data_IF_122692280678
#
_entry.id   IF_122692280678
#
_cell.length_a   1.000
_cell.length_b   1.000
_cell.length_c   1.000
_cell.angle_alpha   90.00
_cell.angle_beta   90.00
_cell.angle_gamma   90.00
#
_symmetry.space_group_name_H-M   'P 1'
#
loop_
_entity.id
_entity.type
_entity.pdbx_description
1 polymer ?
#
# COMPACT_ATOMS: atom_id res chain seq x y z
N UNK A 1 8.72 9.02 7.93
CA UNK A 1 7.41 8.11 7.82
C UNK A 1 6.81 7.45 9.02
N UNK A 2 6.88 8.36 10.09
CA UNK A 2 5.61 8.77 11.10
C UNK A 2 4.96 9.49 10.59
N UNK A 3 5.08 10.70 10.01
CA UNK A 3 3.99 11.16 9.81
C UNK A 3 3.20 10.65 8.43
N UNK A 4 3.48 9.99 7.47
CA UNK A 4 2.84 9.32 6.09
C UNK A 4 2.32 8.40 7.46
N UNK A 5 2.53 7.63 8.26
CA UNK A 5 1.99 6.47 8.90
C UNK A 5 0.62 7.04 9.22
N UNK A 6 0.92 8.10 10.21
CA UNK A 6 -0.44 8.68 10.81
C UNK A 6 -0.97 9.37 9.64
N UNK A 7 -1.04 9.80 8.51
CA UNK A 7 -1.64 10.39 8.25
C UNK A 7 -2.51 9.32 6.63
N UNK A 8 -1.75 7.94 6.67
CA UNK A 8 -2.38 7.15 6.39
C UNK A 8 -3.30 6.63 7.33
N UNK A 9 -3.31 6.04 8.93
CA UNK A 9 -3.67 4.96 9.02
C UNK A 9 -5.35 5.68 9.41
N UNK A 10 -5.79 5.23 9.13
CA UNK A 10 -7.70 5.09 9.47
C UNK A 10 -8.15 5.66 8.44
N UNK A 11 -8.00 5.97 7.55
CA UNK A 11 -8.32 6.27 5.98
C UNK A 11 -8.79 5.34 5.41
N UNK A 12 -10.11 5.68 4.42
CA UNK A 12 -11.42 4.48 4.34
C UNK A 12 -11.27 5.16 2.47
N UNK A 13 -10.65 3.28 2.26
CA UNK A 13 -11.50 3.61 0.25
C UNK A 13 -12.53 2.37 0.53
N UNK A 14 -13.26 3.02 -0.74
CA UNK A 14 -13.62 2.26 -1.36
C UNK A 14 -12.88 1.25 -2.40
N UNK A 15 -13.29 -0.20 -2.24
CA UNK A 15 -12.49 -1.17 -3.01
C UNK A 15 -13.56 -2.00 -3.92
N UNK A 16 -13.30 -1.85 -4.58
CA UNK A 16 -14.29 -2.78 -6.09
C UNK A 16 -13.42 -4.33 -6.47
N UNK A 17 -14.03 -5.56 -6.17
CA UNK A 17 -13.53 -7.12 -6.29
C UNK A 17 -14.65 -7.43 -7.29
N UNK A 18 -14.05 -7.48 -8.44
CA UNK A 18 -14.88 -7.95 -9.65
C UNK A 18 -16.53 -7.20 -9.64
N UNK A 19 -17.24 -6.34 -9.15
CA UNK A 19 -18.52 -6.11 -9.05
C UNK A 19 -18.61 -6.22 -7.16
N UNK A 20 -17.91 -6.44 -6.53
CA UNK A 20 -18.47 -6.65 -5.14
C UNK A 20 -17.53 -5.30 -4.20
N UNK A 21 -18.32 -4.53 -3.61
CA UNK A 21 -17.62 -3.17 -3.06
C UNK A 21 -17.40 -3.96 -1.63
N UNK A 22 -15.86 -3.02 -1.01
CA UNK A 22 -16.03 -3.19 0.48
C UNK A 22 -15.41 -1.90 0.72
N UNK A 23 -15.58 -1.49 1.97
CA UNK A 23 -15.32 -0.24 2.36
C UNK A 23 -14.08 -1.11 3.62
N UNK A 24 -12.71 -0.35 3.36
CA UNK A 24 -11.34 -1.06 3.67
C UNK A 24 -10.65 0.28 4.35
N UNK A 25 -10.56 -0.31 5.90
CA UNK A 25 -10.19 0.87 6.15
C UNK A 25 -7.92 0.64 6.44
N UNK A 26 -7.47 1.73 5.82
CA UNK A 26 -6.20 1.49 5.91
C UNK A 26 -5.51 1.60 7.21
N UNK A 27 -4.54 0.42 7.27
CA UNK A 27 -3.77 0.86 8.40
C UNK A 27 -2.40 0.88 8.58
N UNK A 28 -2.00 0.96 9.23
CA UNK A 28 -0.30 1.08 8.87
C UNK A 28 0.51 0.34 10.50
N UNK A 29 1.37 -0.44 9.94
CA UNK A 29 2.66 -0.53 10.69
C UNK A 29 4.17 -0.61 10.13
N UNK A 30 5.32 -1.46 10.79
CA UNK A 30 6.69 -1.07 9.97
C UNK A 30 7.25 -2.52 9.93
N UNK A 31 8.07 -2.33 8.71
CA UNK A 31 8.89 -4.00 9.01
C UNK A 31 9.90 -4.16 9.67
N UNK A 32 9.93 -4.54 10.80
CA UNK A 32 10.92 -4.53 11.68
C UNK A 32 12.15 -4.13 11.66
N UNK A 33 12.68 -4.78 10.46
CA UNK A 33 14.16 -4.82 10.22
C UNK A 33 14.64 -3.81 9.11
N UNK A 34 13.68 -2.74 8.93
CA UNK A 34 13.82 -1.91 7.67
C UNK A 34 13.10 -0.26 8.06
N UNK A 35 12.50 -0.37 8.98
CA UNK A 35 11.64 0.85 9.52
C UNK A 35 10.60 1.49 8.13
N UNK A 36 10.66 0.28 7.71
CA UNK A 36 9.88 0.72 6.07
C UNK A 36 8.50 0.38 6.13
N UNK A 37 7.45 1.36 5.78
CA UNK A 37 6.29 1.56 6.35
C UNK A 37 5.51 0.07 5.27
N UNK A 38 4.80 -0.32 6.36
CA UNK A 38 3.67 -1.76 5.95
C UNK A 38 2.35 -0.98 5.63
N UNK A 39 1.32 -0.94 4.74
CA UNK A 39 0.32 -1.01 5.02
C UNK A 39 -0.80 -1.52 4.30
N UNK A 40 -1.81 -2.30 5.27
CA UNK A 40 -2.86 -2.89 5.06
C UNK A 40 -4.03 -2.62 5.08
N UNK A 41 -5.19 -2.86 5.07
CA UNK A 41 -6.45 -3.04 4.71
C UNK A 41 -6.93 -3.62 5.62
N UNK A 42 -8.46 -3.15 6.59
CA UNK A 42 -9.13 -4.05 7.46
C UNK A 42 -10.76 -3.53 6.92
N UNK A 43 -11.59 -4.51 6.85
CA UNK A 43 -13.33 -4.49 6.71
C UNK A 43 -13.45 -3.66 8.19
N UNK A 44 -14.40 -2.94 8.36
CA UNK A 44 -15.12 -2.08 9.25
C UNK A 44 -15.64 -2.52 10.44
N UNK A 45 -15.90 -4.30 10.04
CA UNK A 45 -15.39 -5.71 11.63
C UNK A 45 -14.14 -5.67 12.10
N UNK A 46 -13.14 -5.19 11.46
CA UNK A 46 -11.84 -5.96 11.62
C UNK A 46 -11.05 -6.76 10.95
N UNK A 47 -11.80 -7.40 10.47
CA UNK A 47 -11.32 -9.03 9.46
C UNK A 47 -10.39 -8.29 9.02
N UNK A 48 -9.34 -8.83 8.16
CA UNK A 48 -8.05 -8.43 7.11
C UNK A 48 -8.72 -8.29 5.87
N UNK A 49 -8.83 -7.60 4.95
CA UNK A 49 -8.77 -7.82 3.77
C UNK A 49 -7.85 -7.73 3.08
N UNK A 50 -6.33 -7.06 3.10
CA UNK A 50 -4.70 -7.52 2.48
C UNK A 50 -4.19 -6.46 2.72
N UNK A 51 -2.65 -6.59 2.34
CA UNK A 51 -1.59 -6.03 2.33
C UNK A 51 -1.21 -5.13 0.98
N UNK A 52 -1.33 -3.72 1.04
CA UNK A 52 -0.65 -2.92 0.15
C UNK A 52 0.15 -3.26 -0.50
N UNK A 53 1.25 -3.11 0.77
CA UNK A 53 3.07 -2.86 0.79
C UNK A 53 3.14 -4.67 0.82
N UNK A 54 5.05 -4.45 -0.07
CA UNK A 54 5.72 -5.75 0.49
C UNK A 54 6.90 -5.19 0.63
N UNK A 55 7.66 -5.66 1.40
CA UNK A 55 8.94 -5.54 1.76
C UNK A 55 9.74 -5.97 1.31
N UNK A 56 10.74 -6.07 0.64
CA UNK A 56 12.15 -6.24 -0.36
C UNK A 56 13.36 -5.80 -0.12
N UNK A 57 14.23 -6.94 0.70
CA UNK A 57 15.00 -6.23 1.63
C UNK A 57 16.32 -5.74 1.57
N UNK A 58 16.54 -6.21 -0.30
CA UNK A 58 18.19 -5.27 -0.72
C UNK A 58 17.43 -4.60 -1.58
N UNK A 59 16.15 -3.63 -1.39
CA UNK A 59 16.20 -2.77 -2.16
C UNK A 59 15.82 -1.03 -0.83
N UNK A 60 16.46 -0.18 -1.04
CA UNK A 60 16.63 1.02 -0.36
C UNK A 60 15.79 2.43 -0.97
N UNK A 61 14.05 2.41 0.00
CA UNK A 61 13.50 3.46 -0.18
C UNK A 61 13.55 4.86 0.60
N UNK A 62 13.26 5.83 0.04
CA UNK A 62 13.12 7.28 0.29
C UNK A 62 12.15 7.11 1.28
N UNK A 63 12.14 8.37 2.46
CA UNK A 63 11.38 8.50 3.66
C UNK A 63 9.92 8.51 3.13
N UNK A 64 9.36 8.30 2.24
CA UNK A 64 7.91 8.52 1.68
C UNK A 64 7.75 7.12 0.38
N UNK A 65 8.46 6.53 0.60
CA UNK A 65 8.65 5.37 -0.75
C UNK A 65 8.09 4.33 -0.24
N UNK A 66 7.38 3.83 -0.68
CA UNK A 66 6.75 2.44 -0.61
C UNK A 66 7.26 1.32 -2.11
N UNK A 67 7.43 0.33 -1.56
CA UNK A 67 7.14 -0.87 -2.60
C UNK A 67 5.32 -1.44 -2.88
N UNK A 68 5.07 -1.68 -3.97
CA UNK A 68 3.47 -1.72 -3.79
C UNK A 68 3.45 -2.95 -4.19
N UNK A 69 2.30 -3.89 -4.35
CA UNK A 69 1.91 -5.12 -4.49
C UNK A 69 0.55 -4.61 -6.17
N UNK A 70 1.38 -4.62 -6.97
CA UNK A 70 0.05 -4.57 -8.56
C UNK A 70 0.04 -5.69 -8.71
N UNK A 71 -0.09 -6.93 -7.85
CA UNK A 71 0.22 -8.70 -8.98
C UNK A 71 -0.96 -8.69 -8.29
N UNK A 72 -1.99 -9.16 -9.61
CA UNK A 72 -3.34 -9.65 -9.79
C UNK A 72 -4.58 -9.83 -8.88
N UNK A 73 -4.09 -10.46 -7.57
CA UNK A 73 -4.56 -10.78 -6.49
C UNK A 73 -5.29 -9.33 -5.43
N UNK A 74 -3.92 -8.39 -6.19
CA UNK A 74 -4.28 -7.07 -5.34
C UNK A 74 -4.29 -5.98 -6.06
N UNK A 75 -4.61 -6.37 -7.27
CA UNK A 75 -5.06 -5.37 -8.64
C UNK A 75 -5.74 -4.38 -8.14
N UNK A 76 -7.23 -4.94 -7.35
CA UNK A 76 -8.58 -4.16 -7.19
C UNK A 76 -8.12 -3.31 -5.85
N UNK A 77 -7.24 -3.58 -4.78
CA UNK A 77 -6.42 -2.25 -3.99
C UNK A 77 -5.88 -1.62 -4.17
N UNK A 78 -4.81 -1.90 -5.05
CA UNK A 78 -3.63 -1.07 -5.71
C UNK A 78 -4.41 -0.17 -6.22
N UNK A 79 -4.88 -0.70 -7.08
CA UNK A 79 -5.97 0.44 -8.19
C UNK A 79 -7.04 1.49 -7.09
N UNK A 80 -7.70 0.95 -5.81
CA UNK A 80 -8.19 1.77 -5.42
C UNK A 80 -7.34 3.19 -4.57
N UNK A 81 -6.26 2.27 -3.82
CA UNK A 81 -4.95 3.20 -3.22
C UNK A 81 -4.52 3.92 -4.22
N UNK A 82 -4.59 4.14 -5.58
CA UNK A 82 -4.02 5.10 -6.34
C UNK A 82 -4.84 5.96 -6.52
N UNK A 83 -6.12 5.49 -7.11
CA UNK A 83 -7.28 6.60 -7.24
C UNK A 83 -7.53 7.12 -6.33
N UNK A 84 -7.35 6.74 -4.75
CA UNK A 84 -7.59 7.89 -3.73
C UNK A 84 -6.81 8.82 -3.32
N UNK A 85 -5.86 9.42 -4.30
CA UNK A 85 -5.17 10.78 -4.28
C UNK A 85 -3.81 10.57 -2.94
N UNK A 86 -3.79 9.45 -1.76
CA UNK A 86 -3.24 9.24 -1.19
C UNK A 86 -1.43 8.74 -1.67
N UNK A 87 -1.54 8.07 -2.80
CA UNK A 87 -0.38 7.87 -3.34
C UNK A 87 -0.34 8.23 -4.82
N UNK A 88 1.45 8.55 -4.84
CA UNK A 88 1.59 8.60 -6.46
C UNK A 88 2.77 7.80 -7.06
N UNK A 89 2.18 7.26 -8.10
CA UNK A 89 3.32 6.25 -8.80
C UNK A 89 4.23 6.65 -9.26
N UNK A 90 5.67 6.57 -8.96
CA UNK A 90 7.20 7.09 -9.16
C UNK A 90 7.25 6.96 -10.57
N UNK A 91 7.27 5.88 -11.76
CA UNK A 91 7.26 5.31 -12.41
C UNK A 91 8.67 4.11 -12.14
N UNK A 92 9.25 4.47 -11.41
CA UNK A 92 9.99 3.28 -10.87
C UNK A 92 9.58 1.84 -10.62
N UNK A 93 10.43 0.71 -10.99
CA UNK A 93 10.45 -0.70 -10.63
C UNK A 93 11.17 -1.15 -10.35
N UNK A 94 10.75 -2.54 -9.84
CA UNK A 94 11.87 -3.19 -9.04
C UNK A 94 11.18 -4.58 -9.48
N UNK A 95 12.30 -5.14 -10.28
CA UNK A 95 12.00 -6.97 -10.27
C UNK A 95 12.08 -7.37 -9.27
N UNK A 96 11.27 -8.74 -8.34
CA UNK A 96 11.68 -9.59 -7.37
C UNK A 96 10.71 -10.89 -8.04
N UNK A 97 11.18 -11.94 -8.49
CA UNK A 97 11.36 -13.21 -9.21
C UNK A 97 10.60 -13.07 -10.29
N UNK A 98 9.19 -13.50 -10.68
CA UNK A 98 8.53 -13.52 -11.81
C UNK A 98 7.91 -11.75 -11.87
N UNK A 99 7.33 -11.15 -10.61
CA UNK A 99 6.43 -10.43 -10.55
C UNK A 99 7.66 -8.96 -10.71
N UNK A 100 7.05 -7.52 -10.83
CA UNK A 100 7.29 -6.37 -10.47
C UNK A 100 6.67 -5.90 -9.85
N UNK A 101 7.09 -4.82 -8.81
CA UNK A 101 6.89 -4.69 -7.47
C UNK A 101 7.14 -2.68 -7.84
N UNK A 102 6.34 -2.03 -8.08
CA UNK A 102 6.38 -0.45 -8.30
C UNK A 102 6.70 0.50 -7.24
N UNK A 103 7.04 1.45 -7.33
CA UNK A 103 8.08 1.85 -5.91
C UNK A 103 6.50 3.55 -6.19
N UNK A 104 6.24 3.27 -5.00
CA UNK A 104 4.75 4.57 -4.70
C UNK A 104 5.63 5.72 -4.07
N UNK A 105 4.95 7.17 -3.77
CA UNK A 105 5.05 7.49 -2.51
C UNK A 105 3.76 7.74 -2.46
N UNK A 106 4.03 8.41 -0.57
CA UNK A 106 2.74 8.41 0.14
C UNK A 106 2.83 9.90 0.33
N UNK A 107 1.56 10.81 -0.50
CA UNK A 107 1.24 12.16 -0.74
C UNK A 107 0.78 12.88 0.63
N UNK A 108 2.29 12.66 1.10
CA UNK A 108 1.86 14.18 2.64
C UNK A 108 1.71 15.09 2.07
N UNK A 109 0.65 15.95 2.20
CA UNK A 109 0.69 17.77 2.20
C UNK A 109 1.45 17.91 3.42
#
# INVERSE_FOLDING_TARGET
>A
MKNAANFINGKLLEVDVFGQKYDVVLNTDFYERRNQLAIFGCLPNGEPFGTLTVCLPHIHLQTNEILVKTWSENEPFAKAALASGLFVDTGKRVHTGFVVAPIWTVNVL
#
